data_IF_020086565422
#
_entry.id   IF_020086565422
#
_cell.length_a   1.000
_cell.length_b   1.000
_cell.length_c   1.000
_cell.angle_alpha   90.00
_cell.angle_beta   90.00
_cell.angle_gamma   90.00
#
_symmetry.space_group_name_H-M   'P 1'
#
loop_
_entity.id
_entity.type
_entity.pdbx_description
1 polymer ?
#
# COMPACT_ATOMS: atom_id res chain seq x y z
N UNK A 1 18.51 22.55 -1.08
CA UNK A 1 17.27 22.69 -0.37
C UNK A 1 16.27 23.00 -1.31
N UNK A 2 15.01 22.31 -1.05
CA UNK A 2 14.07 22.29 -2.49
C UNK A 2 13.09 23.15 -1.73
N UNK A 3 12.10 23.75 -2.24
CA UNK A 3 10.47 24.51 -2.15
C UNK A 3 9.34 22.56 -2.51
N UNK A 4 8.70 22.03 -1.36
CA UNK A 4 8.17 21.57 -1.61
C UNK A 4 6.61 21.67 -1.95
N UNK A 5 5.96 21.29 -2.88
CA UNK A 5 4.51 21.85 -2.90
C UNK A 5 3.62 20.38 -1.98
N UNK A 6 3.31 21.33 -1.00
CA UNK A 6 2.30 20.29 -0.16
C UNK A 6 0.71 19.96 -1.40
N UNK A 7 0.64 20.73 -2.07
CA UNK A 7 -1.28 20.47 -2.67
C UNK A 7 -1.91 22.08 -1.97
N UNK A 8 -1.57 22.09 -0.22
CA UNK A 8 -2.41 23.16 0.62
C UNK A 8 -2.12 24.43 0.11
N UNK A 9 -3.33 24.84 -0.11
CA UNK A 9 -2.88 26.52 -0.79
C UNK A 9 -2.92 26.83 0.48
N UNK A 10 -1.75 28.33 0.01
CA UNK A 10 -1.16 29.09 1.48
C UNK A 10 0.24 28.51 2.26
N UNK A 11 0.09 27.32 2.31
CA UNK A 11 1.27 26.69 2.56
C UNK A 11 2.47 26.06 1.63
N UNK A 12 3.57 26.92 2.26
CA UNK A 12 4.72 26.27 1.98
C UNK A 12 5.68 25.99 2.69
N UNK A 13 6.69 24.61 1.94
CA UNK A 13 7.03 23.80 2.77
C UNK A 13 8.60 23.65 2.03
N UNK A 14 9.20 23.50 2.97
CA UNK A 14 11.14 23.66 2.61
C UNK A 14 11.74 22.01 3.16
N UNK A 15 12.25 21.63 2.32
CA UNK A 15 13.23 20.59 2.61
C UNK A 15 14.58 21.37 2.48
N UNK A 16 15.55 21.22 3.73
CA UNK A 16 16.78 21.87 4.06
C UNK A 16 17.71 21.14 3.19
N UNK A 17 18.52 21.56 2.50
CA UNK A 17 19.66 20.96 1.39
C UNK A 17 20.70 19.72 2.22
N UNK A 18 20.92 19.39 3.13
CA UNK A 18 21.24 18.05 3.90
C UNK A 18 20.14 17.27 3.89
N UNK A 19 19.13 17.47 4.08
CA UNK A 19 18.41 16.46 3.47
C UNK A 19 17.75 16.12 2.00
N UNK A 20 18.53 16.59 1.16
CA UNK A 20 18.04 17.31 0.15
C UNK A 20 18.86 15.96 -1.09
N UNK A 21 20.19 15.04 -0.82
CA UNK A 21 20.90 14.96 -2.00
C UNK A 21 20.25 13.51 -2.27
N UNK A 22 20.37 13.63 -3.49
CA UNK A 22 19.75 12.38 -4.70
C UNK A 22 18.47 12.95 -5.15
N UNK A 23 18.14 13.95 -4.85
CA UNK A 23 16.45 14.48 -5.14
C UNK A 23 16.69 15.19 -6.55
N UNK A 24 15.60 14.56 -7.47
CA UNK A 24 15.33 15.56 -8.26
C UNK A 24 14.02 16.60 -8.05
N UNK A 25 14.03 17.42 -9.08
CA UNK A 25 13.00 18.53 -9.34
C UNK A 25 11.71 17.86 -10.19
N UNK A 26 10.53 17.60 -9.30
CA UNK A 26 9.11 17.34 -9.77
C UNK A 26 9.23 15.27 -9.09
N UNK A 27 10.08 15.12 -8.50
CA UNK A 27 9.93 13.98 -7.60
C UNK A 27 9.49 14.37 -6.68
N UNK A 28 8.26 13.15 -6.47
CA UNK A 28 7.39 13.17 -5.34
C UNK A 28 8.16 12.60 -4.11
N UNK A 29 8.66 13.20 -2.73
CA UNK A 29 9.01 12.50 -1.88
C UNK A 29 7.87 12.35 -0.33
N UNK A 30 8.36 11.62 0.28
CA UNK A 30 7.17 11.28 1.64
C UNK A 30 8.12 12.32 2.70
N UNK A 31 7.90 13.17 3.22
CA UNK A 31 8.48 14.09 4.07
C UNK A 31 7.64 14.10 5.26
N UNK A 32 8.68 14.58 6.54
CA UNK A 32 8.03 14.38 8.03
C UNK A 32 8.14 16.12 8.40
N UNK A 33 7.12 16.75 8.80
CA UNK A 33 7.20 18.31 9.52
C UNK A 33 7.54 18.08 10.41
N UNK A 34 9.64 18.73 10.55
CA UNK A 34 10.06 18.63 11.41
C UNK A 34 9.74 20.26 12.59
N UNK A 35 9.27 21.21 11.85
CA UNK A 35 8.38 22.42 12.15
C UNK A 35 7.76 23.00 11.25
N UNK A 36 6.97 24.02 12.48
CA UNK A 36 6.21 25.28 11.87
C UNK A 36 6.62 26.30 11.78
N UNK A 37 6.26 27.50 10.75
CA UNK A 37 6.79 29.06 11.04
C UNK A 37 5.86 29.73 10.38
N UNK A 38 4.75 30.18 10.91
CA UNK A 38 3.29 30.87 10.44
C UNK A 38 2.98 29.85 9.25
N UNK A 39 2.53 30.49 7.99
CA UNK A 39 2.61 29.32 7.40
C UNK A 39 3.27 28.44 6.48
N UNK A 40 4.79 28.73 6.81
CA UNK A 40 5.52 27.69 6.36
C UNK A 40 5.97 26.35 6.89
N UNK A 41 6.55 25.34 6.41
CA UNK A 41 6.48 23.89 7.01
C UNK A 41 7.90 23.72 7.12
N UNK A 42 8.87 23.51 7.68
CA UNK A 42 10.01 22.64 7.16
C UNK A 42 10.29 21.18 7.60
N UNK A 43 10.96 20.47 6.41
CA UNK A 43 10.20 19.38 6.20
C UNK A 43 11.53 18.47 6.78
N UNK A 44 11.44 17.23 6.56
CA UNK A 44 12.68 16.52 7.04
C UNK A 44 12.18 14.88 6.05
N UNK A 45 13.40 14.67 5.47
CA UNK A 45 13.19 12.84 4.98
C UNK A 45 13.08 12.09 6.25
N UNK A 46 12.12 11.25 6.52
CA UNK A 46 11.74 9.97 7.22
C UNK A 46 13.28 9.50 7.15
N UNK A 47 13.68 9.30 8.91
CA UNK A 47 14.27 7.42 8.82
C UNK A 47 13.90 6.36 9.16
N UNK A 48 13.54 5.80 8.20
CA UNK A 48 12.93 4.91 8.37
C UNK A 48 13.02 3.20 9.20
N UNK A 49 13.79 3.65 10.05
CA UNK A 49 14.80 2.82 11.02
C UNK A 49 14.01 3.30 11.94
N UNK A 50 14.26 4.84 12.28
CA UNK A 50 13.29 5.42 13.63
C UNK A 50 12.56 5.21 13.51
N UNK A 51 11.37 5.69 12.49
CA UNK A 51 10.31 5.90 12.16
C UNK A 51 9.09 4.10 13.10
N UNK A 52 9.66 3.30 12.05
CA UNK A 52 9.29 1.76 12.10
C UNK A 52 9.43 1.23 13.72
N UNK A 53 10.26 1.87 14.69
CA UNK A 53 10.75 1.38 15.61
C UNK A 53 9.65 1.09 17.03
N UNK A 54 8.79 1.91 16.70
CA UNK A 54 7.75 2.62 18.20
C UNK A 54 6.05 1.41 17.93
N UNK A 55 6.69 0.36 17.92
CA UNK A 55 5.33 -0.48 18.44
C UNK A 55 4.40 -0.18 19.68
N UNK A 56 3.16 0.35 19.56
CA UNK A 56 2.64 0.57 20.71
C UNK A 56 1.82 -0.66 21.34
N UNK A 57 2.00 -1.29 22.10
CA UNK A 57 1.58 -2.19 23.06
C UNK A 57 0.76 -2.23 24.57
N UNK A 58 1.18 -0.75 24.98
CA UNK A 58 0.13 -0.65 26.16
C UNK A 58 -1.64 -0.15 25.56
N UNK A 59 -2.08 -0.33 26.56
CA UNK A 59 -3.45 -0.17 26.56
C UNK A 59 -3.86 1.34 26.38
N UNK A 60 -4.11 1.95 25.00
CA UNK A 60 -4.36 3.23 24.86
C UNK A 60 -5.78 3.36 24.86
N UNK A 61 -6.28 4.68 25.47
CA UNK A 61 -8.06 5.18 25.01
C UNK A 61 -8.01 5.32 23.50
N UNK A 62 -9.08 5.36 23.23
CA UNK A 62 -9.34 5.61 21.65
C UNK A 62 -9.08 6.79 20.80
N UNK A 63 -8.84 7.73 21.95
CA UNK A 63 -8.48 9.41 21.69
C UNK A 63 -7.27 9.84 21.49
N UNK A 64 -6.24 8.55 21.94
CA UNK A 64 -4.91 8.32 21.85
C UNK A 64 -4.50 7.67 20.58
N UNK A 65 -5.29 7.05 19.89
CA UNK A 65 -4.79 6.32 18.76
C UNK A 65 -4.87 7.23 17.75
N UNK A 66 -3.58 7.43 16.67
CA UNK A 66 -3.16 8.84 15.94
C UNK A 66 -3.17 7.84 14.73
N UNK A 67 -2.99 8.29 13.27
CA UNK A 67 -3.24 7.81 12.35
C UNK A 67 -1.47 7.85 12.32
N UNK A 68 -0.92 7.23 11.49
CA UNK A 68 0.49 6.37 11.53
C UNK A 68 1.44 5.53 12.47
N UNK A 69 0.58 5.53 13.75
CA UNK A 69 0.76 4.79 14.72
C UNK A 69 0.92 2.99 14.41
N UNK A 70 1.84 2.39 15.16
CA UNK A 70 2.40 1.27 14.82
C UNK A 70 1.73 0.22 15.91
N UNK A 71 0.93 -0.66 15.71
CA UNK A 71 0.32 -1.30 16.33
C UNK A 71 0.06 -3.06 16.25
N UNK A 72 0.12 -3.71 16.92
CA UNK A 72 0.22 -5.21 16.73
C UNK A 72 -1.29 -5.32 16.78
N UNK A 73 -1.96 -6.41 16.03
CA UNK A 73 -3.09 -6.92 16.05
C UNK A 73 -3.42 -8.17 15.49
N UNK A 74 -4.34 -8.65 15.91
CA UNK A 74 -4.60 -10.44 16.20
C UNK A 74 -5.99 -10.84 15.31
N UNK A 75 -5.65 -11.57 13.89
CA UNK A 75 -6.26 -11.66 12.79
C UNK A 75 -7.57 -12.35 13.69
N UNK A 76 -8.95 -11.65 13.82
CA UNK A 76 -10.07 -12.26 14.42
C UNK A 76 -10.90 -12.92 13.16
N UNK A 77 -10.57 -12.45 12.24
CA UNK A 77 -11.94 -13.18 10.53
C UNK A 77 -10.94 -12.40 9.28
N UNK A 78 -11.69 -13.21 8.03
CA UNK A 78 -11.29 -12.71 7.41
C UNK A 78 -12.28 -12.69 6.64
N UNK A 79 -12.74 -11.51 5.94
CA UNK A 79 -13.88 -11.20 5.06
C UNK A 79 -13.92 -11.14 4.01
N UNK A 80 -14.71 -10.70 3.10
CA UNK A 80 -15.07 -10.75 1.36
C UNK A 80 -13.52 -9.88 1.05
N UNK A 81 -13.70 -8.92 1.72
CA UNK A 81 -12.77 -7.31 1.03
C UNK A 81 -11.87 -7.00 2.15
N UNK A 82 -11.40 -8.12 3.22
CA UNK A 82 -10.37 -7.60 3.54
C UNK A 82 -10.14 -8.76 5.49
N UNK A 83 -9.33 -8.03 6.38
CA UNK A 83 -9.30 -8.70 7.65
C UNK A 83 -9.69 -7.96 8.66
N UNK A 84 -10.45 -8.45 9.62
CA UNK A 84 -11.19 -7.75 10.77
C UNK A 84 -9.80 -8.14 11.62
N UNK A 85 -9.28 -7.40 12.22
CA UNK A 85 -8.03 -7.66 13.64
C UNK A 85 -9.08 -6.65 14.55
N UNK A 86 -8.37 -7.87 15.74
CA UNK A 86 -8.22 -7.06 17.25
C UNK A 86 -6.93 -6.72 17.47
N UNK A 87 -7.05 -5.03 17.74
CA UNK A 87 -5.72 -4.54 17.56
C UNK A 87 -5.87 -3.60 19.16
N UNK A 88 -4.68 -3.56 19.49
CA UNK A 88 -4.47 -2.69 21.45
C UNK A 88 -5.07 -3.77 22.13
N UNK A 89 -4.02 -4.57 21.90
CA UNK A 89 -4.11 -5.42 23.50
C UNK A 89 -5.97 -6.46 23.09
N UNK A 90 -6.69 -6.04 22.43
CA UNK A 90 -8.08 -6.33 21.63
C UNK A 90 -9.25 -5.02 22.14
N UNK A 91 -8.18 -4.09 22.64
CA UNK A 91 -9.24 -2.74 22.97
C UNK A 91 -10.21 -2.00 22.02
N UNK A 92 -9.53 -2.65 20.34
CA UNK A 92 -9.98 -1.92 19.39
C UNK A 92 -10.01 -3.21 18.08
N UNK A 93 -11.39 -2.95 17.23
CA UNK A 93 -11.38 -3.70 16.10
C UNK A 93 -10.76 -2.34 14.80
N UNK A 94 -10.18 -3.49 14.23
CA UNK A 94 -9.21 -2.95 12.80
C UNK A 94 -9.73 -3.56 11.83
N UNK A 95 -9.44 -3.02 11.08
CA UNK A 95 -9.82 -3.32 9.21
C UNK A 95 -9.14 -2.99 8.79
N UNK A 96 -8.45 -3.97 7.92
CA UNK A 96 -7.73 -3.94 7.10
C UNK A 96 -8.18 -4.53 5.45
N UNK A 97 -8.35 -3.47 4.61
CA UNK A 97 -9.04 -3.73 3.25
C UNK A 97 -8.21 -5.03 2.11
N UNK A 98 -8.52 -5.20 1.45
CA UNK A 98 -7.72 -6.27 0.21
C UNK A 98 -6.66 -5.36 -0.74
N UNK A 99 -7.20 -4.32 -0.65
CA UNK A 99 -6.13 -3.21 -0.85
C UNK A 99 -4.68 -2.60 -0.23
N UNK A 100 -5.20 -3.00 1.04
CA UNK A 100 -3.64 -2.80 2.25
C UNK A 100 -3.40 -3.55 2.85
N UNK A 101 -2.91 -5.26 1.95
CA UNK A 101 -2.42 -6.51 2.59
C UNK A 101 -0.89 -6.08 2.18
N UNK A 102 -0.35 -6.72 2.21
CA UNK A 102 1.25 -6.89 2.21
C UNK A 102 1.41 -7.02 0.69
N UNK A 103 0.59 -7.78 -0.46
CA UNK A 103 0.67 -7.98 -1.71
C UNK A 103 -1.09 -7.80 -1.86
N UNK A 104 -1.30 -7.63 -3.41
CA UNK A 104 -2.34 -7.61 -4.06
C UNK A 104 -2.25 -9.02 -4.11
N UNK A 105 -3.57 -10.11 -3.85
CA UNK A 105 -4.12 -11.18 -3.95
C UNK A 105 -5.36 -11.44 -4.14
N UNK A 106 -5.74 -12.73 -4.87
CA UNK A 106 -7.55 -13.19 -4.95
C UNK A 106 -7.41 -13.93 -3.39
N UNK A 107 -8.42 -13.44 -2.59
CA UNK A 107 -9.60 -13.73 -1.67
C UNK A 107 -8.32 -15.37 -1.48
N UNK A 108 -8.75 -16.45 -2.31
CA UNK A 108 -8.33 -18.09 -1.72
C UNK A 108 -7.18 -18.17 -1.24
N UNK A 109 -5.91 -16.73 -2.07
CA UNK A 109 -4.80 -16.50 -1.47
C UNK A 109 -4.40 -16.00 -0.39
N UNK A 110 -4.95 -15.06 -0.35
CA UNK A 110 -4.79 -14.36 1.50
C UNK A 110 -5.56 -15.07 2.20
N UNK A 111 -6.25 -15.56 1.96
CA UNK A 111 -7.25 -16.34 3.00
C UNK A 111 -6.20 -17.58 3.78
N UNK A 112 -5.68 -18.43 2.82
CA UNK A 112 -4.39 -19.71 3.48
C UNK A 112 -3.52 -18.79 4.02
N UNK A 113 -3.29 -17.54 4.15
CA UNK A 113 -1.85 -16.56 4.25
C UNK A 113 -2.19 -16.22 6.09
N UNK A 114 -3.23 -15.55 6.19
CA UNK A 114 -3.79 -15.12 6.88
C UNK A 114 -4.68 -15.87 7.87
N UNK A 115 -4.24 -16.23 9.00
CA UNK A 115 -5.17 -17.39 9.46
C UNK A 115 -5.65 -16.55 11.10
N UNK A 116 -7.09 -16.83 11.18
CA UNK A 116 -7.66 -17.08 12.50
C UNK A 116 -6.71 -16.96 13.95
N UNK A 117 -6.45 -15.86 14.37
CA UNK A 117 -5.36 -15.78 16.10
C UNK A 117 -3.97 -15.74 15.34
N UNK A 118 -3.56 -15.68 14.55
CA UNK A 118 -2.60 -15.22 13.62
C UNK A 118 -2.22 -13.32 14.30
N UNK A 119 -0.87 -13.66 15.11
CA UNK A 119 -0.52 -12.08 14.96
C UNK A 119 0.28 -11.65 13.87
N UNK A 120 -0.19 -9.68 13.49
CA UNK A 120 0.08 -8.99 12.44
C UNK A 120 0.82 -7.49 13.00
N UNK A 121 1.82 -7.12 12.72
CA UNK A 121 2.09 -5.92 12.86
C UNK A 121 1.63 -4.77 11.78
N UNK A 122 0.32 -4.07 11.97
CA UNK A 122 -0.22 -3.05 11.09
C UNK A 122 0.02 -1.78 11.25
N UNK A 123 -0.13 -0.77 10.53
CA UNK A 123 0.10 0.69 10.57
C UNK A 123 -1.14 1.21 10.82
N UNK A 124 -1.76 2.47 11.70
CA UNK A 124 -3.47 2.63 11.37
C UNK A 124 -2.75 4.07 10.63
N UNK A 125 -3.85 3.74 9.44
CA UNK A 125 -4.10 4.85 8.22
C UNK A 125 -5.22 5.85 8.84
N UNK A 126 -6.23 5.39 9.55
CA UNK A 126 -7.29 6.33 9.80
C UNK A 126 -7.97 5.33 10.88
N UNK A 127 -8.37 6.52 10.99
CA UNK A 127 -9.17 6.28 13.11
C UNK A 127 -11.03 6.81 12.87
N UNK A 128 -11.69 6.07 12.50
CA UNK A 128 -13.40 5.88 12.19
C UNK A 128 -13.78 5.85 13.48
N UNK A 129 -13.75 7.81 14.26
CA UNK A 129 -14.31 8.17 15.45
C UNK A 129 -15.93 7.76 16.00
N UNK A 130 -16.77 7.91 14.56
CA UNK A 130 -18.32 6.95 14.55
C UNK A 130 -18.15 6.06 14.58
N UNK A 131 -17.69 5.17 14.16
CA UNK A 131 -17.58 3.48 14.46
C UNK A 131 -16.74 2.75 14.96
N UNK A 132 -15.89 3.42 15.96
CA UNK A 132 -14.74 3.18 16.86
C UNK A 132 -13.67 2.31 16.12
N UNK A 133 -13.78 2.28 14.55
CA UNK A 133 -13.27 1.39 14.10
C UNK A 133 -11.96 1.45 13.75
N UNK A 134 -10.84 1.28 13.98
CA UNK A 134 -8.94 1.41 12.71
C UNK A 134 -8.93 1.18 11.53
N UNK A 135 -8.29 1.82 10.72
CA UNK A 135 -8.74 1.36 9.80
C UNK A 135 -7.05 1.25 9.05
N UNK A 136 -6.44 0.25 8.99
CA UNK A 136 -5.55 -0.49 9.13
C UNK A 136 -4.36 -0.97 8.25
N UNK A 137 -3.17 -0.80 7.68
CA UNK A 137 -2.32 -1.40 6.39
C UNK A 137 -1.20 -2.22 6.87
N UNK A 138 -1.41 -3.34 5.87
CA UNK A 138 -0.24 -4.45 6.41
C UNK A 138 0.76 -3.92 5.13
N UNK A 139 0.75 -2.88 4.43
CA UNK A 139 1.93 -2.60 3.39
C UNK A 139 3.09 -3.01 4.00
N UNK A 140 3.99 -3.23 3.17
CA UNK A 140 5.42 -3.42 3.80
C UNK A 140 5.60 -1.87 3.85
N UNK A 141 5.93 -0.89 3.16
CA UNK A 141 6.28 0.53 2.72
C UNK A 141 5.80 1.18 3.46
N UNK A 142 4.05 1.18 3.88
CA UNK A 142 3.74 1.66 5.21
C UNK A 142 3.91 1.58 6.50
N UNK A 143 3.93 0.16 6.70
CA UNK A 143 4.23 -0.22 7.82
C UNK A 143 5.89 -0.10 8.22
N UNK A 144 6.93 -0.14 7.53
CA UNK A 144 8.19 0.34 7.64
C UNK A 144 8.79 2.06 7.74
N UNK A 145 7.66 2.71 7.18
CA UNK A 145 7.82 3.63 6.49
C UNK A 145 8.86 3.73 5.24
N UNK A 146 8.87 3.14 4.50
CA UNK A 146 10.12 3.10 3.84
C UNK A 146 9.39 3.47 2.37
N UNK A 147 10.38 4.09 1.32
CA UNK A 147 9.72 4.54 -0.50
C UNK A 147 9.13 3.79 -0.90
N UNK A 148 7.61 3.86 -1.24
CA UNK A 148 6.44 3.00 -1.82
C UNK A 148 7.30 1.89 -2.97
N UNK A 149 6.89 0.59 -2.98
CA UNK A 149 7.77 -0.20 -4.02
C UNK A 149 6.64 0.10 -5.50
N UNK A 150 7.64 0.33 -6.08
CA UNK A 150 7.02 1.13 -7.37
C UNK A 150 6.28 0.25 -8.05
N UNK A 151 4.69 1.15 -7.82
CA UNK A 151 4.15 1.18 -9.01
C UNK A 151 4.98 1.75 -10.22
N UNK A 152 5.51 2.87 -9.79
CA UNK A 152 5.54 4.45 -10.80
C UNK A 152 6.92 4.18 -11.29
N UNK A 153 8.03 3.22 -10.44
CA UNK A 153 8.94 2.75 -10.97
C UNK A 153 8.97 1.56 -12.33
N UNK A 154 8.37 0.82 -12.12
CA UNK A 154 8.41 -0.42 -12.63
C UNK A 154 7.79 -0.83 -14.29
N UNK A 155 5.93 0.35 -13.93
CA UNK A 155 5.78 0.49 -14.92
C UNK A 155 4.96 2.48 -15.07
N UNK A 156 6.20 2.98 -15.56
CA UNK A 156 5.78 4.37 -15.68
C UNK A 156 4.24 4.45 -16.04
N UNK A 157 3.56 5.87 -16.11
CA UNK A 157 2.65 6.28 -16.12
C UNK A 157 2.56 6.52 -17.79
N UNK A 158 1.45 5.79 -19.12
CA UNK A 158 1.72 5.86 -20.35
C UNK A 158 1.69 4.50 -20.84
N UNK A 159 2.44 3.48 -19.94
CA UNK A 159 2.97 1.94 -20.25
C UNK A 159 1.78 1.33 -20.14
N UNK A 160 1.68 -0.09 -21.45
CA UNK A 160 0.60 -0.97 -21.04
C UNK A 160 1.33 -2.24 -20.53
N UNK A 161 0.81 -2.78 -19.80
CA UNK A 161 0.92 -3.56 -18.42
C UNK A 161 0.40 -4.94 -18.77
N UNK A 162 0.88 -6.09 -20.04
CA UNK A 162 -0.06 -7.33 -20.54
C UNK A 162 -0.10 -8.44 -19.16
N UNK A 163 -0.75 -9.11 -19.84
CA UNK A 163 -1.19 -10.46 -18.56
C UNK A 163 -1.34 -9.87 -17.02
N UNK A 164 -1.91 -8.77 -16.87
CA UNK A 164 -2.30 -8.43 -15.75
C UNK A 164 -4.02 -9.37 -15.16
N UNK A 165 -3.41 -10.17 -14.21
CA UNK A 165 -4.80 -11.07 -13.48
C UNK A 165 -5.56 -10.25 -12.49
N UNK A 166 -7.07 -10.28 -13.09
CA UNK A 166 -8.23 -9.59 -11.97
C UNK A 166 -8.09 -10.52 -10.67
N UNK A 167 -7.83 -9.80 -9.48
CA UNK A 167 -7.56 -10.32 -8.19
C UNK A 167 -8.88 -10.06 -7.40
N UNK A 168 -9.52 -9.09 -7.56
CA UNK A 168 -10.68 -8.73 -7.13
C UNK A 168 -11.71 -7.87 -7.85
N UNK A 169 -13.24 -8.14 -7.37
CA UNK A 169 -13.99 -7.04 -8.53
C UNK A 169 -14.99 -6.45 -7.35
N UNK A 170 -14.89 -5.01 -7.37
CA UNK A 170 -16.42 -4.32 -6.25
C UNK A 170 -17.16 -4.00 -7.62
N UNK A 171 -18.41 -4.30 -7.65
CA UNK A 171 -19.32 -4.14 -8.56
C UNK A 171 -19.55 -2.80 -8.56
N UNK A 172 -19.70 -1.84 -7.56
CA UNK A 172 -19.94 -0.39 -7.97
C UNK A 172 -18.83 0.53 -7.92
N UNK A 173 -17.12 0.10 -7.79
CA UNK A 173 -16.25 0.89 -7.24
C UNK A 173 -15.40 0.35 -8.80
N UNK A 174 -14.81 -0.65 -8.95
CA UNK A 174 -14.12 -1.30 -10.00
C UNK A 174 -13.52 -2.18 -9.48
N UNK A 175 -12.12 -2.63 -10.54
CA UNK A 175 -11.59 -3.46 -10.50
C UNK A 175 -10.29 -3.66 -9.95
N UNK A 176 -9.68 -4.63 -8.87
CA UNK A 176 -8.50 -4.92 -8.68
C UNK A 176 -7.78 -5.69 -9.46
N UNK A 177 -6.14 -5.31 -10.14
CA UNK A 177 -5.58 -5.84 -10.81
C UNK A 177 -3.93 -6.27 -10.30
N UNK A 178 -3.30 -7.81 -10.57
CA UNK A 178 -2.17 -7.60 -9.86
C UNK A 178 -1.45 -8.71 -11.51
N UNK A 179 0.29 -8.20 -11.43
CA UNK A 179 0.90 -8.44 -12.31
C UNK A 179 1.92 -9.16 -11.59
N UNK A 180 2.17 -10.33 -11.71
CA UNK A 180 3.52 -10.84 -11.10
C UNK A 180 5.03 -10.70 -10.85
N UNK A 181 5.36 -10.04 -9.89
CA UNK A 181 7.41 -9.65 -10.30
C UNK A 181 8.23 -10.21 -9.18
N UNK A 182 9.45 -10.24 -9.94
CA UNK A 182 10.19 -10.89 -9.35
C UNK A 182 10.55 -10.11 -8.23
N UNK A 183 10.77 -10.58 -7.09
CA UNK A 183 11.13 -10.33 -5.79
C UNK A 183 11.71 -9.28 -6.07
N UNK A 184 11.63 -8.10 -5.70
CA UNK A 184 12.62 -6.58 -5.09
C UNK A 184 13.03 -7.17 -4.18
N UNK A 185 14.81 -6.78 -4.00
CA UNK A 185 15.28 -7.11 -2.54
C UNK A 185 15.08 -6.77 -1.63
N UNK A 186 13.90 -6.10 -0.65
CA UNK A 186 13.64 -5.58 0.57
C UNK A 186 12.85 -5.94 1.53
N UNK A 187 12.83 -7.25 1.54
CA UNK A 187 12.15 -8.01 2.26
C UNK A 187 13.63 -8.92 3.25
N UNK A 188 13.84 -7.95 3.98
CA UNK A 188 14.68 -8.61 4.75
C UNK A 188 13.82 -9.04 6.25
N UNK A 189 13.29 -9.61 6.14
CA UNK A 189 12.61 -10.66 7.22
C UNK A 189 12.95 -10.22 8.18
N UNK A 190 12.27 -9.30 9.42
CA UNK A 190 12.37 -9.40 10.96
C UNK A 190 12.19 -10.52 11.33
N UNK A 191 13.33 -10.63 11.54
CA UNK A 191 13.46 -12.29 12.64
C UNK A 191 12.94 -11.92 13.96
N UNK A 192 11.52 -12.11 14.18
CA UNK A 192 10.58 -12.38 14.96
C UNK A 192 11.13 -12.96 15.98
N UNK A 193 12.50 -13.15 17.15
CA UNK A 193 12.64 -13.66 17.79
C UNK A 193 11.82 -13.98 18.75
N UNK A 194 10.98 -15.08 19.07
CA UNK A 194 9.78 -15.51 19.80
C UNK A 194 10.65 -15.78 21.28
N UNK A 195 10.67 -14.65 21.92
CA UNK A 195 10.56 -14.35 23.22
C UNK A 195 9.44 -15.02 24.43
N UNK A 196 9.45 -16.43 23.84
CA UNK A 196 8.22 -16.88 25.12
C UNK A 196 9.22 -18.14 25.18
N UNK A 197 9.97 -18.06 25.75
CA UNK A 197 11.08 -19.90 26.69
C UNK A 197 10.91 -19.13 28.11
N UNK A 198 9.61 -19.77 28.78
CA UNK A 198 9.64 -20.08 29.95
C UNK A 198 10.59 -21.28 29.81
N UNK A 199 11.98 -21.11 30.89
CA UNK A 199 12.32 -22.62 30.84
C UNK A 199 12.15 -23.56 31.46
N UNK A 200 11.86 -24.64 30.95
CA UNK A 200 11.79 -25.87 31.44
C UNK A 200 12.18 -27.09 30.68
N UNK A 201 13.44 -27.40 30.71
CA UNK A 201 13.67 -29.10 30.34
C UNK A 201 14.25 -29.42 28.99
N UNK A 202 15.35 -29.60 28.62
CA UNK A 202 16.25 -30.66 27.44
C UNK A 202 15.61 -31.31 26.81
N UNK A 203 15.44 -31.40 25.70
CA UNK A 203 15.31 -31.95 24.47
C UNK A 203 15.85 -31.81 23.27
N UNK A 204 17.24 -32.31 22.52
CA UNK A 204 17.56 -32.00 21.30
C UNK A 204 16.64 -32.44 20.15
N UNK A 205 15.85 -31.35 19.85
CA UNK A 205 14.74 -31.42 18.00
C UNK A 205 15.63 -31.10 17.41
N UNK A 206 16.20 -31.26 16.45
CA UNK A 206 16.34 -30.04 15.26
C UNK A 206 15.06 -29.17 14.94
N UNK A 207 14.70 -28.35 15.38
CA UNK A 207 13.42 -27.45 14.74
C UNK A 207 13.61 -27.06 13.23
N UNK A 208 12.68 -28.28 12.45
CA UNK A 208 12.37 -27.81 10.49
C UNK A 208 11.63 -25.91 11.14
N UNK A 209 12.32 -24.94 10.68
CA UNK A 209 11.77 -23.85 10.38
C UNK A 209 10.51 -23.53 9.55
N UNK A 210 9.64 -23.54 9.97
CA UNK A 210 8.71 -23.71 9.45
C UNK A 210 8.58 -22.37 8.29
N UNK A 211 8.35 -22.56 6.83
CA UNK A 211 8.31 -21.46 6.70
C UNK A 211 7.14 -20.48 6.14
N UNK A 212 7.24 -19.26 6.91
CA UNK A 212 5.50 -18.97 6.94
C UNK A 212 5.02 -18.60 5.84
N UNK A 213 4.27 -18.71 5.75
CA UNK A 213 3.33 -19.18 4.54
C UNK A 213 3.23 -17.40 4.28
N UNK A 214 3.73 -16.77 3.02
CA UNK A 214 3.94 -15.50 2.61
C UNK A 214 3.34 -15.23 1.32
N UNK A 215 2.71 -14.03 0.89
CA UNK A 215 1.87 -13.94 -0.50
C UNK A 215 3.13 -13.50 -0.94
N UNK A 216 2.25 -13.75 -3.01
CA UNK A 216 3.61 -14.02 -3.70
C UNK A 216 4.01 -12.32 -3.90
N UNK A 217 5.01 -12.10 -4.41
CA UNK A 217 5.32 -10.61 -4.66
C UNK A 217 4.58 -10.25 -6.29
N UNK A 218 3.33 -9.09 -5.85
CA UNK A 218 2.69 -8.65 -7.35
C UNK A 218 2.45 -7.60 -6.89
N UNK A 219 2.98 -6.72 -8.37
CA UNK A 219 2.20 -5.09 -8.74
C UNK A 219 0.84 -4.70 -8.64
N UNK A 220 0.60 -3.78 -8.45
CA UNK A 220 -1.12 -3.84 -8.46
C UNK A 220 -1.28 -3.12 -9.11
N UNK A 221 -2.56 -2.85 -10.05
CA UNK A 221 -3.21 -2.06 -10.49
C UNK A 221 -4.99 -1.74 -9.89
N UNK A 222 -5.60 -0.53 -9.83
CA UNK A 222 -6.69 -0.20 -10.07
C UNK A 222 -7.63 0.14 -11.32
N UNK A 223 -8.58 -0.07 -11.76
CA UNK A 223 -9.33 0.32 -12.68
C UNK A 223 -10.39 0.88 -12.06
N UNK A 224 -10.71 1.74 -11.92
CA UNK A 224 -11.93 2.49 -11.59
C UNK A 224 -12.96 1.94 -12.60
N UNK A 225 -14.44 1.73 -12.30
CA UNK A 225 -15.67 1.13 -13.50
C UNK A 225 -15.77 1.86 -14.76
N UNK A 226 -15.54 3.42 -14.34
CA UNK A 226 -15.60 4.55 -15.36
C UNK A 226 -14.50 4.05 -16.48
N UNK A 227 -13.18 3.40 -16.59
CA UNK A 227 -12.31 3.13 -17.21
C UNK A 227 -12.10 1.93 -17.69
N UNK A 228 -13.26 0.92 -17.33
CA UNK A 228 -13.42 -0.33 -18.06
C UNK A 228 -13.89 -0.29 -19.40
N UNK A 229 -14.33 0.43 -20.04
CA UNK A 229 -15.26 0.76 -21.28
C UNK A 229 -15.17 2.07 -21.84
N UNK A 230 -14.87 2.36 -22.79
CA UNK A 230 -15.66 3.59 -22.98
C UNK A 230 -17.24 3.83 -22.79
N UNK A 231 -18.37 3.30 -23.18
CA UNK A 231 -19.04 2.79 -22.65
C UNK A 231 -19.52 3.32 -21.37
N UNK A 232 -20.80 3.12 -20.94
CA UNK A 232 -21.14 3.18 -19.73
C UNK A 232 -21.41 2.09 -18.95
N UNK A 233 -20.49 1.56 -17.95
CA UNK A 233 -20.84 0.32 -17.12
C UNK A 233 -21.41 0.37 -15.86
N UNK A 234 -22.80 -0.08 -15.77
CA UNK A 234 -23.36 -0.06 -14.39
C UNK A 234 -22.50 -0.95 -13.20
N UNK A 235 -21.81 -2.21 -13.93
CA UNK A 235 -21.44 -2.85 -12.84
C UNK A 235 -19.55 -4.12 -13.33
N UNK A 236 -18.95 -3.87 -12.75
CA UNK A 236 -17.84 -4.54 -13.00
C UNK A 236 -18.07 -5.82 -13.07
N UNK A 237 -18.78 -6.54 -12.08
CA UNK A 237 -18.79 -8.01 -12.16
C UNK A 237 -19.62 -8.61 -13.37
N UNK A 238 -19.93 -7.49 -14.53
CA UNK A 238 -20.94 -8.29 -15.67
C UNK A 238 -19.87 -8.52 -16.64
N UNK A 239 -18.41 -7.59 -16.59
CA UNK A 239 -17.81 -7.36 -17.33
C UNK A 239 -16.08 -8.20 -17.28
N UNK A 240 -15.88 -8.57 -16.15
CA UNK A 240 -14.65 -9.11 -15.75
C UNK A 240 -14.91 -10.35 -14.68
N UNK A 241 -14.12 -11.42 -14.19
CA UNK A 241 -14.39 -12.10 -13.17
C UNK A 241 -12.93 -12.47 -13.05
N UNK A 242 -12.55 -12.74 -11.52
CA UNK A 242 -11.19 -13.10 -11.24
C UNK A 242 -10.69 -14.16 -11.49
N UNK A 243 -9.53 -13.88 -11.91
CA UNK A 243 -8.26 -14.63 -12.39
C UNK A 243 -8.32 -14.71 -14.42
N UNK A 244 -8.94 -13.69 -14.72
CA UNK A 244 -9.20 -13.39 -15.87
C UNK A 244 -7.65 -12.34 -16.30
N UNK A 245 -7.06 -12.32 -17.22
CA UNK A 245 -6.23 -11.41 -17.91
C UNK A 245 -6.64 -10.68 -18.91
N UNK A 246 -5.95 -9.49 -18.73
CA UNK A 246 -6.39 -8.57 -19.22
C UNK A 246 -4.58 -7.62 -19.89
N UNK A 247 -5.21 -6.58 -21.09
CA UNK A 247 -3.97 -5.45 -21.48
C UNK A 247 -4.43 -4.71 -20.49
N UNK A 248 -3.88 -3.72 -19.68
CA UNK A 248 -4.30 -2.50 -19.20
C UNK A 248 -3.39 -1.32 -19.43
N UNK A 249 -3.78 -0.02 -19.48
CA UNK A 249 -3.09 0.84 -19.63
C UNK A 249 -2.46 1.73 -18.27
N UNK A 250 -1.36 2.25 -17.77
CA UNK A 250 -1.56 2.66 -16.56
C UNK A 250 -1.65 3.90 -16.91
N UNK A 251 -2.45 4.78 -16.38
CA UNK A 251 -3.08 6.57 -16.94
C UNK A 251 -2.59 7.07 -15.17
N UNK A 252 -2.37 6.69 -14.44
CA UNK A 252 -2.08 7.65 -13.05
C UNK A 252 -1.17 6.46 -11.76
N UNK A 253 -0.59 7.27 -11.14
CA UNK A 253 -0.17 5.97 -9.78
C UNK A 253 -0.70 7.09 -8.64
N UNK A 254 -1.08 5.76 -7.74
CA UNK A 254 -1.19 6.60 -6.34
C UNK A 254 0.58 6.50 -5.41
N UNK A 255 1.37 6.83 -5.72
CA UNK A 255 2.55 7.06 -5.00
C UNK A 255 2.07 6.92 -3.69
N UNK A 256 1.53 7.30 -2.73
CA UNK A 256 1.58 7.02 -1.20
C UNK A 256 1.17 5.63 -1.21
N UNK A 257 0.44 4.86 -2.06
CA UNK A 257 -0.42 3.85 -1.90
C UNK A 257 0.76 2.88 -2.51
N UNK A 258 0.92 2.85 -3.35
CA UNK A 258 1.96 1.88 -3.88
C UNK A 258 1.23 1.04 -5.03
N UNK A 259 0.15 1.86 -5.65
CA UNK A 259 -1.13 1.36 -6.65
C UNK A 259 -0.46 1.97 -7.82
N UNK A 260 -0.82 1.11 -9.20
CA UNK A 260 -1.07 1.98 -10.50
C UNK A 260 -2.65 2.46 -10.44
N UNK A 261 -2.62 3.31 -10.84
CA UNK A 261 -4.34 3.98 -11.58
C UNK A 261 -4.38 3.77 -13.24
N UNK A 262 -5.40 2.62 -13.71
CA UNK A 262 -5.27 2.13 -14.92
C UNK A 262 -6.48 2.37 -15.55
N UNK A 263 -6.61 1.99 -16.91
CA UNK A 263 -7.92 2.01 -17.75
C UNK A 263 -7.77 0.74 -18.87
N UNK A 264 -8.86 0.02 -19.11
CA UNK A 264 -9.14 -0.95 -20.59
C UNK A 264 -10.10 -0.19 -21.12
N UNK A 265 -9.81 1.05 -21.53
CA UNK A 265 -10.84 1.96 -22.79
C UNK A 265 -10.14 1.49 -23.62
N UNK A 266 -10.72 1.98 -25.06
CA UNK A 266 -10.20 1.37 -26.14
C UNK A 266 -9.08 2.51 -26.54
N UNK A 267 -10.28 3.81 -26.58
CA UNK A 267 -9.73 5.08 -26.45
C UNK A 267 -8.05 4.88 -26.02
N UNK A 268 -8.18 4.54 -24.94
CA UNK A 268 -6.66 4.80 -23.63
C UNK A 268 -5.97 3.88 -24.27
N UNK A 269 -6.26 2.85 -24.43
CA UNK A 269 -5.54 1.85 -24.85
C UNK A 269 -4.60 1.93 -26.27
N UNK A 270 -5.49 2.45 -27.18
CA UNK A 270 -4.92 3.03 -28.42
C UNK A 270 -4.44 4.34 -28.97
N UNK A 271 -4.40 5.17 -27.48
CA UNK A 271 -4.41 6.80 -27.81
C UNK A 271 -2.39 6.36 -27.91
N UNK A 272 -2.02 7.63 -28.46
CA UNK A 272 -0.76 7.76 -29.18
C UNK A 272 0.27 8.50 -28.21
N UNK A 273 -0.48 9.40 -27.69
CA UNK A 273 0.09 10.39 -26.33
C UNK A 273 -0.85 10.69 -25.37
N UNK A 274 -0.27 10.34 -23.93
CA UNK A 274 -1.05 10.32 -22.55
C UNK A 274 -0.77 11.58 -22.18
N UNK A 275 0.60 11.66 -22.49
CA UNK A 275 1.15 13.17 -21.20
C UNK A 275 1.33 14.17 -22.17
N UNK A 276 1.69 14.73 -21.82
CA UNK A 276 2.83 16.35 -22.99
C UNK A 276 4.33 15.83 -22.82
N UNK A 277 4.44 15.20 -22.33
CA UNK A 277 5.84 14.19 -21.98
C UNK A 277 6.29 13.42 -23.40
N UNK A 278 4.78 12.48 -23.59
CA UNK A 278 5.07 11.67 -24.61
C UNK A 278 5.18 12.36 -26.35
N UNK A 279 4.89 13.40 -25.89
CA UNK A 279 5.05 14.32 -27.19
C UNK A 279 6.19 14.60 -27.83
N UNK A 280 6.52 14.11 -29.20
CA UNK A 280 8.21 14.98 -29.38
C UNK A 280 7.51 15.84 -30.65
N UNK A 281 8.29 17.15 -30.74
CA UNK A 281 8.71 17.97 -31.85
C UNK A 281 8.57 17.51 -33.13
N UNK A 282 7.51 17.80 -33.78
CA UNK A 282 7.00 17.37 -35.26
C UNK A 282 6.41 15.78 -35.13
N UNK A 283 6.00 15.93 -34.12
CA UNK A 283 5.05 14.28 -33.72
C UNK A 283 3.53 14.64 -34.42
N UNK A 284 3.05 14.21 -35.56
CA UNK A 284 1.55 14.31 -35.77
C UNK A 284 0.50 13.63 -34.15
N UNK A 285 -0.34 14.27 -34.04
CA UNK A 285 -1.15 14.21 -33.18
C UNK A 285 -2.17 13.98 -33.57
#
# INVERSE_FOLDING_TARGET
GYVCDLGIAGVTAFLPKGEAEGLMIGQGVEALIRGKRGSALVLRLPDAAKLAKKKTTSALRFQAVQAGMLVEGVVEKVVSNGLVLSAILGAFSGLVLDTHLEYPAPREEWAKVYRVGQIVTARVLYVDAQKDTLMLTLRHHLVHMNAAPAPCAAAPVGETVEDAEVLAVTPSVGVLFGRAVAAHGGAEGDEEEDTNARDDGEDTGKKRKKKKASLAPREGYFVHISRLSDEFVESAEKHMRVGERHTLRVVDAVACEGWGAASLQASVLDATVLRYEDCRVGMLV
#
